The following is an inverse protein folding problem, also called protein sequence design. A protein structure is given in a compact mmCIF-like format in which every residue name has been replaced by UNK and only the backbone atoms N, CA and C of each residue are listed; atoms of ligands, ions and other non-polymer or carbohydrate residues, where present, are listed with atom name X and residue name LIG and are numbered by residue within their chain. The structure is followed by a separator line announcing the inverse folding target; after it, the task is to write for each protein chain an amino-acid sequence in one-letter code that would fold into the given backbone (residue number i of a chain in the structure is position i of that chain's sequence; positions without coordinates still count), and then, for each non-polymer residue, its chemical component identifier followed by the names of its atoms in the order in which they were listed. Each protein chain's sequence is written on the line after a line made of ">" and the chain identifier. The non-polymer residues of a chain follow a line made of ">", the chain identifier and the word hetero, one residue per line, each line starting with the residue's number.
data_IF_958647912173
#
_entry.id   IF_958647912173
#
_cell.length_a   1.000
_cell.length_b   1.000
_cell.length_c   1.000
_cell.angle_alpha   90.00
_cell.angle_beta   90.00
_cell.angle_gamma   90.00
#
_symmetry.space_group_name_H-M   'P 1'
#
loop_
_entity.id
_entity.type
_entity.pdbx_description
1 polymer ?
#
# COMPACT_ATOMS: atom_id res chain seq x y z
N UNK A 1 15.04 7.90 -25.27
CA UNK A 1 15.11 8.41 -23.62
C UNK A 1 16.30 7.71 -23.18
N UNK A 2 16.68 7.97 -22.00
CA UNK A 2 17.67 6.90 -21.10
C UNK A 2 16.84 5.68 -20.52
N UNK A 3 16.76 4.47 -21.16
CA UNK A 3 16.11 3.46 -20.57
C UNK A 3 16.64 3.05 -19.39
N UNK A 4 16.53 3.78 -17.75
CA UNK A 4 16.51 3.22 -16.73
C UNK A 4 16.50 1.93 -16.79
N UNK A 5 17.45 0.71 -16.42
CA UNK A 5 17.16 -0.87 -16.42
C UNK A 5 16.28 -0.60 -15.32
N UNK A 6 14.96 -1.88 -15.51
CA UNK A 6 14.17 -1.64 -14.12
C UNK A 6 14.71 -2.37 -13.01
N UNK A 7 15.87 -3.18 -13.09
CA UNK A 7 16.54 -3.81 -12.27
C UNK A 7 17.45 -2.45 -11.00
N UNK A 8 17.75 -1.40 -12.16
CA UNK A 8 17.92 0.01 -11.04
C UNK A 8 17.02 0.63 -10.46
N UNK A 9 16.33 0.67 -11.00
CA UNK A 9 14.93 1.20 -9.52
C UNK A 9 14.95 0.91 -8.51
N UNK A 10 15.04 1.96 -7.62
CA UNK A 10 15.24 1.87 -6.04
C UNK A 10 13.40 1.68 -6.09
N UNK A 11 13.10 0.57 -4.23
CA UNK A 11 12.25 0.69 -3.88
C UNK A 11 11.24 1.91 -3.89
N UNK A 12 11.54 2.93 -3.77
CA UNK A 12 10.92 3.88 -3.58
C UNK A 12 10.47 4.72 -5.05
N UNK A 13 11.25 4.44 -6.33
CA UNK A 13 10.83 4.81 -7.44
C UNK A 13 9.72 3.23 -7.99
N UNK A 14 10.07 2.14 -7.88
CA UNK A 14 8.88 1.00 -8.24
C UNK A 14 7.78 1.56 -7.28
N UNK A 15 7.52 1.81 -5.81
CA UNK A 15 6.87 2.24 -5.03
C UNK A 15 5.91 3.62 -5.64
N UNK A 16 6.80 4.47 -6.31
CA UNK A 16 5.82 5.80 -6.59
C UNK A 16 5.22 4.84 -7.78
N UNK A 17 5.73 4.61 -9.14
CA UNK A 17 4.95 3.70 -9.49
C UNK A 17 3.69 2.90 -9.72
N UNK A 18 3.94 2.35 -8.67
CA UNK A 18 2.52 0.99 -8.15
C UNK A 18 1.62 2.43 -7.21
N UNK A 19 1.88 3.04 -6.50
CA UNK A 19 1.04 3.31 -5.17
C UNK A 19 0.73 5.19 -5.69
N UNK A 20 1.27 5.84 -5.95
CA UNK A 20 1.46 7.49 -6.57
C UNK A 20 0.87 7.51 -7.92
N UNK A 21 0.75 6.75 -8.60
CA UNK A 21 0.53 6.88 -10.12
C UNK A 21 -0.44 5.84 -10.48
N UNK A 22 -0.74 4.56 -9.59
CA UNK A 22 -1.49 3.62 -10.00
C UNK A 22 -1.17 2.82 -11.07
N UNK A 23 -0.08 2.35 -11.43
CA UNK A 23 0.17 1.62 -12.51
C UNK A 23 0.24 0.28 -11.98
N UNK A 24 -0.31 -0.65 -13.12
CA UNK A 24 -0.37 -2.11 -13.03
C UNK A 24 0.63 -2.49 -13.10
N UNK A 25 1.28 -4.15 -12.71
CA UNK A 25 2.49 -4.34 -13.54
C UNK A 25 2.76 -4.38 -14.73
N UNK A 26 1.59 -4.60 -15.40
CA UNK A 26 1.31 -4.54 -16.68
C UNK A 26 1.81 -3.78 -17.45
N UNK A 27 1.31 -2.47 -17.37
CA UNK A 27 1.67 -0.67 -17.68
C UNK A 27 3.35 -0.36 -17.33
N UNK A 28 3.68 -0.70 -16.21
CA UNK A 28 5.22 -1.06 -16.04
C UNK A 28 5.90 -1.96 -16.93
N UNK A 29 5.69 -3.01 -16.82
CA UNK A 29 6.31 -3.99 -17.63
C UNK A 29 6.48 -3.72 -19.16
N UNK A 30 5.33 -3.08 -19.56
CA UNK A 30 5.52 -2.38 -20.91
C UNK A 30 6.11 -0.54 -21.15
N UNK A 31 6.47 0.35 -19.74
CA UNK A 31 7.13 0.84 -19.88
C UNK A 31 8.73 0.60 -20.05
N UNK A 32 9.39 -0.57 -19.38
CA UNK A 32 10.62 -0.84 -19.70
C UNK A 32 10.90 -2.25 -20.13
N UNK A 33 9.82 -2.50 -21.37
CA UNK A 33 10.09 -3.69 -21.87
C UNK A 33 10.27 -5.13 -21.71
N UNK A 34 9.75 -5.61 -20.32
CA UNK A 34 9.99 -6.60 -19.67
C UNK A 34 8.92 -7.67 -19.16
N UNK A 35 8.82 -8.29 -18.81
CA UNK A 35 7.92 -9.35 -18.39
C UNK A 35 6.48 -8.85 -17.27
N UNK A 36 6.13 -8.83 -16.87
CA UNK A 36 4.76 -8.63 -15.79
C UNK A 36 5.44 -9.28 -14.80
N UNK A 37 5.82 -10.70 -15.16
CA UNK A 37 6.55 -11.69 -13.83
C UNK A 37 7.90 -10.57 -13.23
N UNK A 38 8.49 -10.41 -13.98
CA UNK A 38 9.58 -9.77 -13.24
C UNK A 38 8.92 -8.41 -12.31
N UNK A 39 8.13 -7.77 -13.05
CA UNK A 39 8.34 -6.62 -12.39
C UNK A 39 7.28 -7.34 -10.78
N UNK A 40 6.38 -8.60 -11.07
CA UNK A 40 5.54 -8.64 -10.03
C UNK A 40 7.09 -9.36 -8.83
N UNK A 41 8.10 -10.16 -9.26
CA UNK A 41 8.90 -10.84 -8.22
C UNK A 41 9.61 -9.96 -7.94
N UNK A 42 9.97 -8.54 -8.62
CA UNK A 42 10.85 -7.28 -7.62
C UNK A 42 10.10 -6.72 -6.48
N UNK A 43 8.72 -6.42 -7.00
CA UNK A 43 7.80 -5.51 -5.64
C UNK A 43 7.29 -6.34 -5.02
N UNK A 44 7.31 -7.91 -5.02
CA UNK A 44 7.55 -8.68 -3.85
C UNK A 44 8.81 -8.91 -2.86
N UNK A 45 9.88 -9.12 -3.63
CA UNK A 45 11.15 -8.55 -3.23
C UNK A 45 11.33 -7.41 -2.28
N UNK A 46 10.21 -6.72 -2.51
CA UNK A 46 10.50 -5.14 -2.46
C UNK A 46 9.62 -4.87 -0.82
N UNK A 47 8.71 -5.84 -0.65
CA UNK A 47 7.58 -5.54 -0.26
C UNK A 47 6.19 -4.43 -0.77
N UNK A 48 6.31 -4.57 -1.90
CA UNK A 48 5.22 -3.53 -2.63
C UNK A 48 4.13 -4.50 -3.33
N UNK A 49 3.42 -5.66 -2.59
CA UNK A 49 2.42 -5.67 -3.12
C UNK A 49 1.34 -5.59 -2.51
N UNK A 50 -0.29 -5.41 -3.13
CA UNK A 50 -1.16 -5.05 -3.02
C UNK A 50 -1.90 -5.47 -1.94
N UNK A 51 -2.28 -4.93 -0.93
CA UNK A 51 -2.83 -4.81 0.39
C UNK A 51 -2.32 -5.49 1.53
N UNK A 52 -1.04 -4.60 1.07
CA UNK A 52 0.45 -4.61 2.26
C UNK A 52 0.29 -2.83 2.65
N UNK A 53 0.02 -2.63 3.90
CA UNK A 53 0.45 -1.34 4.28
C UNK A 53 2.01 -1.37 4.70
N UNK A 54 2.08 0.29 4.07
CA UNK A 54 3.37 1.18 4.09
C UNK A 54 4.22 1.02 5.73
N UNK A 55 5.12 1.19 5.97
CA UNK A 55 5.96 1.48 6.80
C UNK A 55 5.43 2.51 7.70
N UNK A 56 4.91 3.50 7.00
CA UNK A 56 4.35 4.88 7.58
C UNK A 56 3.33 4.77 7.45
N UNK A 57 2.30 3.95 6.45
CA UNK A 57 0.70 3.65 7.01
C UNK A 57 0.28 2.57 8.17
N UNK A 58 1.72 1.66 8.44
CA UNK A 58 1.42 1.06 9.49
C UNK A 58 1.73 1.62 11.11
N UNK A 59 2.53 2.29 10.54
CA UNK A 59 2.82 3.59 11.97
C UNK A 59 1.71 4.53 12.54
N UNK A 60 0.87 4.95 10.80
CA UNK A 60 -0.43 5.64 11.72
C UNK A 60 -1.43 4.96 12.28
N UNK A 61 -1.71 3.59 11.50
CA UNK A 61 -2.15 2.72 12.25
C UNK A 61 -2.34 2.64 13.55
N UNK A 62 -0.64 2.33 14.47
CA UNK A 62 -0.24 1.88 15.26
C UNK A 62 -0.92 3.28 16.05
N UNK A 63 0.01 4.66 16.12
CA UNK A 63 -0.85 5.99 16.89
C UNK A 63 -2.18 6.34 16.69
N UNK A 64 -3.19 5.81 15.44
CA UNK A 64 -4.23 5.72 16.24
C UNK A 64 -4.61 4.61 17.20
N UNK A 65 -4.27 3.28 17.02
CA UNK A 65 -4.80 2.55 18.15
C UNK A 65 -4.14 3.03 19.45
N UNK A 66 -3.23 3.65 19.65
CA UNK A 66 -2.62 4.08 21.04
C UNK A 66 -3.53 5.45 21.63
N UNK A 67 -4.21 5.95 20.87
CA UNK A 67 -4.44 7.33 21.26
C UNK A 67 -6.04 6.59 21.40
N UNK A 68 -6.40 5.71 20.57
CA UNK A 68 -7.85 5.03 21.50
C UNK A 68 -8.21 4.21 22.35
N UNK A 69 -6.91 4.03 22.43
CA UNK A 69 -6.80 2.88 24.21
C UNK A 69 -7.09 3.78 25.20
N UNK A 70 -7.07 5.10 25.22
CA UNK A 70 -6.94 5.77 26.47
C UNK A 70 -8.91 6.38 26.33
N UNK A 71 -9.23 6.46 25.50
CA UNK A 71 -10.93 6.80 25.15
C UNK A 71 -11.56 6.54 26.64
N UNK A 72 -12.58 7.28 26.73
CA UNK A 72 -13.47 6.73 27.97
C UNK A 72 -14.80 5.47 26.45
N UNK A 73 -15.27 4.63 27.54
CA UNK A 73 -16.04 3.52 27.29
C UNK A 73 -17.07 4.48 26.09
N UNK A 74 -17.96 4.90 26.36
CA UNK A 74 -18.60 5.55 24.98
C UNK A 74 -17.94 5.84 23.74
N UNK A 75 -16.85 6.77 24.03
CA UNK A 75 -16.18 6.85 22.53
C UNK A 75 -16.13 6.16 21.97
N UNK A 76 -15.07 4.84 22.64
CA UNK A 76 -14.67 3.64 22.47
C UNK A 76 -15.65 2.85 21.49
N UNK A 77 -17.00 2.72 21.89
CA UNK A 77 -18.43 2.30 21.44
C UNK A 77 -18.72 3.04 20.22
N UNK A 78 -19.05 4.44 20.34
CA UNK A 78 -18.86 5.20 19.03
C UNK A 78 -17.54 4.74 17.44
N UNK A 79 -16.52 4.46 17.99
CA UNK A 79 -15.36 4.14 17.07
C UNK A 79 -15.37 2.76 16.78
N UNK A 80 -16.00 1.81 17.82
CA UNK A 80 -16.60 0.39 16.83
C UNK A 80 -17.60 0.91 16.35
N UNK A 81 -18.29 1.21 16.46
CA UNK A 81 -19.51 1.33 15.37
C UNK A 81 -19.40 2.00 14.15
N UNK A 82 -18.30 2.87 14.13
CA UNK A 82 -17.55 3.29 12.74
C UNK A 82 -16.82 1.85 11.64
N UNK A 83 -16.25 1.34 12.63
CA UNK A 83 -15.38 -0.08 12.05
C UNK A 83 -16.30 -0.64 11.49
N UNK A 84 -17.71 -0.91 12.16
CA UNK A 84 -18.47 -1.99 11.96
C UNK A 84 -19.11 -1.96 10.55
N UNK A 85 -19.32 -0.87 10.66
CA UNK A 85 -19.92 -0.07 9.14
C UNK A 85 -19.14 -0.41 7.88
N UNK A 86 -18.14 -0.31 7.83
CA UNK A 86 -16.71 -0.15 6.75
C UNK A 86 -16.39 -2.06 6.96
N UNK A 87 -16.70 -2.96 7.58
CA UNK A 87 -16.41 -4.62 7.67
C UNK A 87 -17.41 -5.01 6.98
N UNK A 88 -19.25 -4.45 7.05
CA UNK A 88 -20.02 -5.02 6.78
C UNK A 88 -20.78 -3.80 5.79
N UNK A 89 -20.32 -3.59 4.73
CA UNK A 89 -20.91 -2.53 4.01
C UNK A 89 -21.88 -3.28 3.10
N UNK A 90 -23.09 -2.29 3.72
CA UNK A 90 -24.67 -2.52 3.04
C UNK A 90 -24.55 -1.98 1.50
N UNK A 91 -23.96 -2.80 0.66
CA UNK A 91 -24.19 -2.43 -1.21
C UNK A 91 -24.98 -3.56 -1.38
#
# INVERSE_FOLDING_TARGET
>A
MPQTDFHLLSREQLRHLVFDLGKTDAEIAQMFGISTNTVHHRRRQMNLLEGQMTSEELAEVVRLAEQVKHLPKEAVAEVRAIVERYQHPTW
#
